data_IF_000751878473
#
_entry.id   IF_000751878473
#
_cell.length_a   1.000
_cell.length_b   1.000
_cell.length_c   1.000
_cell.angle_alpha   90.00
_cell.angle_beta   90.00
_cell.angle_gamma   90.00
#
_symmetry.space_group_name_H-M   'P 1'
#
loop_
_entity.id
_entity.type
_entity.pdbx_description
1 polymer ?
#
# COMPACT_ATOMS: atom_id res chain seq x y z
N UNK A 1 -16.28 17.07 9.87
CA UNK A 1 -16.81 16.31 10.19
C UNK A 1 -17.56 15.83 8.84
N UNK A 2 -16.72 14.75 8.24
CA UNK A 2 -17.04 13.84 6.93
C UNK A 2 -18.08 13.01 7.25
N UNK A 3 -19.42 13.10 6.44
CA UNK A 3 -20.49 12.71 6.62
C UNK A 3 -19.99 11.16 5.52
N UNK A 4 -20.19 10.27 6.71
CA UNK A 4 -20.08 8.79 6.31
C UNK A 4 -21.40 8.48 5.83
N UNK A 5 -21.86 8.07 4.43
CA UNK A 5 -22.93 8.05 3.84
C UNK A 5 -22.74 6.66 3.51
N UNK A 6 -22.94 5.71 3.92
CA UNK A 6 -22.80 4.00 3.42
C UNK A 6 -23.35 3.85 2.37
N UNK A 7 -23.20 3.35 1.50
CA UNK A 7 -23.40 2.68 0.20
C UNK A 7 -25.11 2.41 -0.39
N UNK A 8 -25.97 1.88 0.55
CA UNK A 8 -27.20 1.60 0.92
C UNK A 8 -28.26 3.03 0.96
N UNK A 9 -27.39 4.13 2.03
CA UNK A 9 -27.90 5.70 1.85
C UNK A 9 -27.67 6.51 0.95
N UNK A 10 -26.82 6.35 -0.03
CA UNK A 10 -26.36 6.71 -0.67
C UNK A 10 -26.92 6.85 -1.77
N UNK A 11 -27.38 5.27 -1.95
CA UNK A 11 -28.29 4.34 -3.29
C UNK A 11 -29.21 5.49 -3.48
N UNK A 12 -30.31 5.36 -1.63
CA UNK A 12 -31.26 5.45 -1.46
C UNK A 12 -31.70 7.20 -1.77
N UNK A 13 -30.30 7.81 -1.43
CA UNK A 13 -30.49 9.45 -1.75
C UNK A 13 -30.38 9.94 -3.42
N UNK A 14 -29.57 8.77 -4.11
CA UNK A 14 -29.62 9.35 -5.73
C UNK A 14 -30.57 8.68 -6.29
N UNK A 15 -31.18 7.94 -5.86
CA UNK A 15 -32.84 7.39 -6.35
C UNK A 15 -33.84 8.20 -6.15
N UNK A 16 -33.71 9.11 -4.67
CA UNK A 16 -34.60 10.21 -4.48
C UNK A 16 -34.09 11.66 -5.85
N UNK A 17 -33.26 11.96 -5.45
CA UNK A 17 -32.94 13.16 -6.27
C UNK A 17 -33.43 12.86 -7.78
N UNK A 18 -33.18 11.46 -8.45
CA UNK A 18 -33.82 11.30 -9.60
C UNK A 18 -35.14 11.08 -9.59
N UNK A 19 -35.70 10.51 -8.82
CA UNK A 19 -37.21 10.80 -9.08
C UNK A 19 -37.92 11.69 -9.31
N UNK A 20 -37.06 13.14 -8.69
CA UNK A 20 -37.54 14.56 -8.22
C UNK A 20 -36.88 15.09 -9.91
N UNK A 21 -36.03 14.47 -10.35
CA UNK A 21 -36.01 15.20 -11.81
C UNK A 21 -36.02 14.13 -13.37
N UNK A 22 -37.34 13.47 -13.15
CA UNK A 22 -37.80 12.77 -13.74
C UNK A 22 -37.27 11.84 -14.39
N UNK A 23 -36.21 11.25 -14.10
CA UNK A 23 -35.11 10.20 -14.64
C UNK A 23 -35.14 9.13 -14.30
N UNK A 24 -35.26 7.99 -14.95
CA UNK A 24 -35.91 7.03 -14.47
C UNK A 24 -34.94 5.86 -13.69
N UNK A 25 -33.53 5.82 -14.36
CA UNK A 25 -32.61 4.48 -14.00
C UNK A 25 -31.32 5.52 -13.90
N UNK A 26 -30.43 4.17 -12.98
CA UNK A 26 -28.98 4.23 -12.90
C UNK A 26 -28.60 3.79 -14.04
N UNK A 27 -27.56 4.47 -14.80
CA UNK A 27 -27.05 4.23 -15.76
C UNK A 27 -25.75 3.18 -15.18
N UNK A 28 -25.43 2.05 -16.01
CA UNK A 28 -24.52 1.44 -14.87
C UNK A 28 -23.20 2.53 -15.08
N UNK A 29 -23.13 2.96 -15.81
CA UNK A 29 -21.79 4.35 -15.47
C UNK A 29 -21.77 5.10 -14.05
N UNK A 30 -23.28 5.50 -13.84
CA UNK A 30 -23.03 6.12 -12.50
C UNK A 30 -22.95 5.54 -11.67
N UNK A 31 -23.07 3.95 -11.56
CA UNK A 31 -22.65 2.86 -10.05
C UNK A 31 -21.04 3.18 -10.56
N UNK A 32 -20.93 2.78 -11.60
CA UNK A 32 -19.01 2.31 -11.52
C UNK A 32 -18.42 3.55 -11.49
N UNK A 33 -19.21 5.28 -11.66
CA UNK A 33 -18.32 6.24 -11.18
C UNK A 33 -18.50 6.60 -9.70
N UNK A 34 -19.41 6.35 -8.68
CA UNK A 34 -19.41 6.20 -7.22
C UNK A 34 -18.06 5.38 -6.98
N UNK A 35 -18.08 3.98 -7.22
CA UNK A 35 -17.26 3.10 -7.05
C UNK A 35 -15.60 3.37 -7.34
N UNK A 36 -15.66 4.19 -8.06
CA UNK A 36 -14.09 4.72 -8.56
C UNK A 36 -14.14 6.16 -7.85
N UNK A 37 -15.09 7.06 -7.44
CA UNK A 37 -14.69 7.75 -6.58
C UNK A 37 -14.49 7.27 -4.90
N UNK A 38 -15.18 6.68 -4.83
CA UNK A 38 -14.83 5.40 -2.82
C UNK A 38 -13.14 5.02 -3.72
N UNK A 39 -12.91 4.24 -4.11
CA UNK A 39 -11.43 3.81 -4.40
C UNK A 39 -10.45 5.43 -4.52
N UNK A 40 -11.03 6.50 -5.06
CA UNK A 40 -10.05 7.52 -4.97
C UNK A 40 -10.14 7.80 -3.74
N UNK A 41 -11.52 7.70 -3.02
CA UNK A 41 -11.05 8.40 -1.23
C UNK A 41 -10.02 7.50 -0.58
N UNK A 42 -10.27 6.43 -0.38
CA UNK A 42 -9.71 5.53 0.02
C UNK A 42 -8.36 5.14 -0.35
N UNK A 43 -7.90 5.49 -1.32
CA UNK A 43 -6.41 5.70 -1.55
C UNK A 43 -5.75 7.04 -1.48
N UNK A 44 -6.67 7.86 -1.68
CA UNK A 44 -6.36 9.60 -0.84
C UNK A 44 -5.82 9.10 1.35
N UNK A 45 -6.76 8.44 1.13
CA UNK A 45 -6.20 8.43 2.97
C UNK A 45 -5.01 7.30 3.26
N UNK A 46 -4.83 6.19 2.28
CA UNK A 46 -3.74 5.71 2.24
C UNK A 46 -2.46 6.58 2.16
N UNK A 47 -2.47 7.35 1.42
CA UNK A 47 -1.60 8.19 0.31
C UNK A 47 -1.15 9.57 1.81
N UNK A 48 -1.79 9.65 2.42
CA UNK A 48 -1.14 10.47 4.03
C UNK A 48 -1.01 10.00 4.92
N UNK A 49 -0.64 8.40 4.92
CA UNK A 49 -0.19 7.74 6.07
C UNK A 49 1.30 6.79 5.27
N UNK A 50 1.89 6.87 3.97
CA UNK A 50 2.29 5.64 3.90
C UNK A 50 3.89 6.09 3.42
N UNK A 51 4.58 5.21 3.85
CA UNK A 51 6.31 5.63 3.54
C UNK A 51 6.62 5.07 2.48
N UNK A 52 7.64 5.78 1.55
CA UNK A 52 7.54 5.00 0.48
C UNK A 52 9.11 4.86 0.16
N UNK A 53 9.68 3.52 -0.15
CA UNK A 53 11.01 3.22 -0.55
C UNK A 53 11.40 2.92 -1.85
N UNK A 54 11.97 3.27 -2.75
CA UNK A 54 12.85 2.80 -3.77
C UNK A 54 13.63 1.67 -4.19
N UNK A 55 13.51 0.73 -4.79
CA UNK A 55 14.29 -0.39 -4.99
C UNK A 55 14.20 -0.24 -6.39
N UNK A 56 15.64 -0.30 -6.96
CA UNK A 56 16.49 -0.55 -7.79
C UNK A 56 16.47 -2.16 -8.69
N UNK A 57 16.89 -2.76 -7.83
CA UNK A 57 17.59 -3.90 -7.79
C UNK A 57 16.39 -5.08 -8.04
N UNK A 58 14.94 -5.30 -8.00
CA UNK A 58 14.11 -6.18 -7.84
C UNK A 58 13.91 -6.82 -9.46
N UNK A 59 14.31 -5.93 -10.02
CA UNK A 59 13.65 -6.37 -11.43
C UNK A 59 15.12 -7.48 -11.71
N UNK A 60 16.16 -7.46 -11.51
CA UNK A 60 17.24 -8.27 -11.54
C UNK A 60 17.32 -10.01 -10.68
N UNK A 61 16.82 -8.96 -8.89
CA UNK A 61 17.06 -10.12 -7.94
C UNK A 61 15.67 -11.19 -8.09
N UNK A 62 14.73 -10.31 -8.02
CA UNK A 62 13.31 -10.78 -7.85
C UNK A 62 12.37 -10.40 -6.35
N UNK A 63 13.79 -9.66 -5.63
CA UNK A 63 13.38 -9.50 -3.86
C UNK A 63 13.23 -7.81 -4.00
N UNK A 64 12.36 -7.66 -2.95
CA UNK A 64 12.37 -6.27 -2.44
C UNK A 64 13.67 -6.48 -0.85
N UNK A 65 13.98 -5.31 -1.21
CA UNK A 65 15.19 -5.37 0.31
C UNK A 65 14.54 -4.71 1.27
N UNK A 66 14.33 -4.93 2.66
CA UNK A 66 13.15 -4.21 3.98
C UNK A 66 14.39 -4.06 4.60
N UNK A 67 14.84 -2.37 4.86
CA UNK A 67 15.49 -2.47 6.24
C UNK A 67 14.62 -2.73 7.62
N UNK A 68 15.45 -3.03 8.52
CA UNK A 68 14.64 -2.99 9.86
C UNK A 68 15.77 -2.58 10.88
N UNK A 69 16.76 -2.39 11.00
CA UNK A 69 17.94 -1.91 11.51
C UNK A 69 19.17 -1.50 10.86
N UNK A 70 19.61 0.54 11.44
CA UNK A 70 21.11 0.67 11.04
C UNK A 70 22.04 0.93 12.10
N UNK A 71 23.18 0.80 11.66
CA UNK A 71 24.30 0.86 13.14
C UNK A 71 23.62 0.45 14.35
N UNK A 72 23.51 -1.61 14.96
CA UNK A 72 22.68 -1.71 15.53
C UNK A 72 21.32 -0.88 16.20
N UNK A 73 21.25 0.05 15.60
CA UNK A 73 19.45 0.47 16.55
C UNK A 73 18.29 -0.06 15.33
N UNK A 74 17.82 -0.33 15.65
CA UNK A 74 16.13 -0.12 15.36
C UNK A 74 16.09 0.62 14.33
N UNK A 75 15.62 0.59 12.67
CA UNK A 75 15.05 1.43 11.99
C UNK A 75 14.11 1.08 10.65
N UNK A 76 13.51 1.66 9.34
CA UNK A 76 12.84 1.26 8.43
C UNK A 76 11.77 0.90 9.17
N UNK A 77 11.37 -0.52 8.88
CA UNK A 77 9.87 -1.25 9.16
C UNK A 77 10.10 -1.20 10.61
N UNK A 78 10.97 -1.41 11.41
CA UNK A 78 11.10 -1.49 12.58
C UNK A 78 10.41 -0.23 13.87
N UNK A 79 10.46 0.93 13.02
CA UNK A 79 10.73 2.16 13.74
C UNK A 79 9.25 2.98 13.23
N UNK A 80 8.91 2.67 11.77
CA UNK A 80 7.77 3.40 11.17
C UNK A 80 6.29 4.06 11.79
N UNK A 81 5.90 4.59 11.50
CA UNK A 81 4.67 5.05 12.09
C UNK A 81 3.87 5.10 11.12
N UNK A 82 4.19 4.53 9.73
CA UNK A 82 3.13 4.56 8.13
C UNK A 82 2.38 3.77 8.48
N UNK A 83 1.16 3.71 8.74
CA UNK A 83 0.15 2.60 8.36
C UNK A 83 0.38 1.62 6.70
N UNK A 84 0.80 2.01 5.63
CA UNK A 84 1.25 1.49 4.89
C UNK A 84 2.74 2.01 4.52
N UNK A 85 3.14 0.94 3.42
CA UNK A 85 4.34 0.86 2.79
C UNK A 85 4.16 0.75 1.42
N UNK A 86 5.30 2.02 0.63
CA UNK A 86 4.99 1.52 -0.79
C UNK A 86 6.29 1.31 -1.43
N UNK A 87 6.23 0.32 -2.18
CA UNK A 87 7.82 -0.46 -2.61
C UNK A 87 7.69 0.36 -4.41
N UNK A 88 8.51 1.51 -4.48
CA UNK A 88 8.92 2.00 -6.06
C UNK A 88 9.85 1.24 -6.83
N UNK A 89 9.14 -0.06 -7.64
CA UNK A 89 10.34 -0.66 -7.85
C UNK A 89 10.84 0.17 -9.21
N UNK A 90 11.71 0.61 -9.59
CA UNK A 90 12.37 2.27 -10.50
C UNK A 90 12.16 1.53 -11.69
N UNK A 91 12.93 0.14 -12.06
CA UNK A 91 12.91 -0.31 -13.26
C UNK A 91 12.17 -0.93 -14.08
N UNK A 92 10.91 -1.14 -13.32
CA UNK A 92 9.25 -1.97 -13.53
C UNK A 92 8.41 -1.39 -13.74
N UNK A 93 8.25 -0.01 -13.69
CA UNK A 93 7.42 1.27 -13.65
C UNK A 93 6.04 0.66 -12.67
N UNK A 94 5.95 0.18 -11.58
CA UNK A 94 5.20 -0.42 -10.57
C UNK A 94 5.61 -0.03 -9.20
N UNK A 95 4.86 0.32 -8.89
CA UNK A 95 4.29 0.38 -7.40
C UNK A 95 3.74 -0.42 -6.17
N UNK A 96 4.19 -0.93 -5.53
CA UNK A 96 3.58 -2.06 -4.80
C UNK A 96 3.16 -1.33 -3.65
N UNK A 97 1.75 -1.29 -3.01
CA UNK A 97 1.07 -0.54 -1.81
C UNK A 97 0.75 -1.83 -1.31
N UNK A 98 1.37 -1.80 0.39
CA UNK A 98 1.23 -3.01 1.23
C UNK A 98 0.66 -2.12 2.70
N UNK A 99 -0.53 -2.84 3.67
CA UNK A 99 0.09 -2.67 5.36
C UNK A 99 1.03 -2.82 5.57
N UNK A 100 1.24 -1.91 6.59
CA UNK A 100 2.69 -1.82 7.22
C UNK A 100 2.84 -3.24 8.20
N UNK A 101 1.31 -3.75 9.07
CA UNK A 101 1.50 -4.67 9.81
C UNK A 101 1.78 -6.26 8.98
N UNK A 102 0.78 -6.05 7.39
CA UNK A 102 0.96 -7.47 6.77
C UNK A 102 1.99 -7.73 6.11
N UNK A 103 2.77 -6.63 6.09
CA UNK A 103 4.78 -6.48 5.71
C UNK A 103 5.01 -6.41 6.54
N UNK A 104 5.21 -6.80 7.79
CA UNK A 104 5.64 -7.32 9.28
C UNK A 104 5.77 -9.08 9.04
N UNK A 105 4.51 -8.86 9.14
CA UNK A 105 3.83 -10.42 9.17
C UNK A 105 5.00 -11.49 8.44
N UNK A 106 4.91 -10.26 6.78
CA UNK A 106 5.40 -11.32 5.34
C UNK A 106 7.39 -11.38 6.13
N UNK A 107 7.55 -10.24 6.35
CA UNK A 107 9.17 -10.28 6.49
C UNK A 107 9.20 -11.22 7.85
N UNK A 108 8.73 -11.71 8.99
CA UNK A 108 9.29 -12.39 9.89
C UNK A 108 9.11 -13.68 9.72
N UNK A 109 8.32 -13.90 8.61
CA UNK A 109 8.80 -15.59 7.92
C UNK A 109 10.13 -15.40 7.25
N UNK A 110 10.76 -14.71 6.80
CA UNK A 110 12.07 -14.72 6.41
C UNK A 110 13.22 -14.37 7.60
N UNK A 111 12.44 -13.86 8.49
CA UNK A 111 13.69 -13.14 9.74
C UNK A 111 14.52 -14.08 10.04
N UNK A 112 14.80 -15.05 10.20
CA UNK A 112 15.45 -16.02 10.59
C UNK A 112 16.34 -17.14 9.57
N UNK A 113 16.11 -16.52 8.57
CA UNK A 113 16.69 -16.96 7.55
C UNK A 113 18.27 -16.19 6.78
N UNK A 114 19.16 -17.04 7.40
CA UNK A 114 20.81 -16.05 7.38
C UNK A 114 20.72 -15.51 5.80
N UNK A 115 20.61 -16.19 5.03
CA UNK A 115 21.06 -16.25 3.63
C UNK A 115 20.08 -15.08 2.67
N UNK A 116 18.72 -14.38 3.55
CA UNK A 116 18.26 -13.34 3.67
C UNK A 116 18.51 -12.08 4.56
N UNK A 117 19.23 -12.29 5.36
CA UNK A 117 19.54 -11.10 6.36
C UNK A 117 21.05 -10.94 5.06
N UNK A 118 21.06 -9.38 4.79
CA UNK A 118 22.28 -9.14 3.93
C UNK A 118 22.49 -7.89 4.76
N UNK A 119 23.72 -7.09 4.24
CA UNK A 119 23.92 -5.78 5.01
C UNK A 119 23.70 -4.95 3.29
N UNK A 120 23.67 -3.32 3.85
CA UNK A 120 23.18 -2.86 2.43
C UNK A 120 23.55 -1.17 3.59
N UNK A 121 22.91 -0.28 2.74
CA UNK A 121 22.82 1.43 2.67
C UNK A 121 24.34 1.57 2.58
N UNK A 122 24.44 3.01 2.94
CA UNK A 122 25.91 3.46 3.26
C UNK A 122 27.23 2.63 4.04
N UNK A 123 27.88 2.61 3.39
CA UNK A 123 29.30 1.48 4.25
C UNK A 123 28.44 0.63 4.79
N UNK A 124 27.54 -0.31 4.37
CA UNK A 124 26.88 -1.39 4.40
C UNK A 124 26.48 -1.50 6.36
N UNK A 125 25.72 -0.25 6.56
CA UNK A 125 26.19 0.05 8.26
C UNK A 125 24.20 -0.45 8.24
N UNK A 126 23.42 -0.95 7.46
CA UNK A 126 22.08 -1.31 7.47
C UNK A 126 21.63 -2.91 7.09
N UNK A 127 21.10 -3.28 8.52
CA UNK A 127 20.20 -4.50 7.95
C UNK A 127 18.81 -4.81 7.25
N UNK A 128 19.17 -5.80 6.10
CA UNK A 128 18.21 -5.14 4.97
C UNK A 128 17.73 -6.91 5.21
N UNK A 129 16.70 -7.14 4.87
CA UNK A 129 15.86 -8.62 5.02
C UNK A 129 15.11 -8.46 3.37
N UNK A 130 15.81 -9.55 2.66
CA UNK A 130 15.26 -9.93 1.25
C UNK A 130 14.08 -10.35 1.21
N UNK A 131 12.95 -10.18 0.81
CA UNK A 131 11.79 -11.06 0.16
C UNK A 131 11.53 -10.71 -0.94
N UNK A 132 10.86 -12.41 -1.36
CA UNK A 132 10.33 -12.33 -2.48
C UNK A 132 8.81 -11.57 -3.16
N UNK A 133 8.91 -11.10 -4.36
CA UNK A 133 8.02 -9.66 -4.74
C UNK A 133 6.75 -10.58 -4.73
N UNK A 134 6.38 -11.92 -5.18
CA UNK A 134 5.44 -12.78 -5.69
C UNK A 134 4.57 -13.24 -3.82
N UNK A 135 5.53 -13.30 -2.89
CA UNK A 135 4.93 -13.28 -1.31
C UNK A 135 4.10 -11.52 -0.97
N UNK A 136 4.65 -10.73 -1.42
CA UNK A 136 3.45 -9.33 -1.66
C UNK A 136 2.15 -9.34 -1.76
N UNK A 137 1.95 -9.93 -2.90
CA UNK A 137 0.97 -10.13 -4.15
C UNK A 137 -0.12 -11.24 -3.21
#
# INVERSE_FOLDING_TARGET
>A
MQLKINQEQFRSLLTQARKESGSVALKDFDLNLIEGLQGENELALILETIEVKTDFETHRTGNIAIEYESRGKPSGISTTKAKYWCFNLKQMDVMILIETEKLKVIARKYYHNESRNVKGGDDNSSSLLLVPVKDLI
#
